data_IF_407173184386
#
_entry.id   IF_407173184386
#
_cell.length_a   1.000
_cell.length_b   1.000
_cell.length_c   1.000
_cell.angle_alpha   90.00
_cell.angle_beta   90.00
_cell.angle_gamma   90.00
#
_symmetry.space_group_name_H-M   'P 1'
#
loop_
_entity.id
_entity.type
_entity.pdbx_description
1 polymer ?
#
# COMPACT_ATOMS: atom_id res chain seq x y z
N UNK A 1 -11.16 -13.18 -11.07
CA UNK A 1 -10.09 -12.34 -11.93
C UNK A 1 -9.42 -11.39 -10.96
N UNK A 2 -8.16 -11.42 -10.44
CA UNK A 2 -7.90 -10.57 -9.68
C UNK A 2 -7.93 -8.91 -9.93
N UNK A 3 -8.48 -8.49 -9.50
CA UNK A 3 -8.47 -6.70 -9.28
C UNK A 3 -7.62 -5.95 -8.09
N UNK A 4 -7.92 -4.57 -9.06
CA UNK A 4 -6.74 -4.11 -8.13
C UNK A 4 -6.92 -3.54 -6.45
N UNK A 5 -8.20 -3.35 -6.28
CA UNK A 5 -8.32 -3.89 -5.04
C UNK A 5 -7.78 -4.57 -4.24
N UNK A 6 -8.16 -5.86 -4.51
CA UNK A 6 -7.46 -7.43 -3.75
C UNK A 6 -6.11 -7.43 -3.97
N UNK A 7 -5.58 -6.99 -5.22
CA UNK A 7 -4.06 -6.91 -5.40
C UNK A 7 -3.23 -6.22 -4.06
N UNK A 8 -4.05 -4.91 -3.62
CA UNK A 8 -3.17 -3.82 -2.86
C UNK A 8 -3.57 -4.25 -1.66
N UNK A 9 -4.60 -5.25 -1.27
CA UNK A 9 -5.34 -5.79 0.42
C UNK A 9 -4.18 -7.37 0.46
N UNK A 10 -4.07 -8.12 -0.75
CA UNK A 10 -2.97 -9.18 -0.29
C UNK A 10 -1.56 -8.88 -0.37
N UNK A 11 -1.60 -7.43 -0.90
CA UNK A 11 0.31 -7.20 -0.79
C UNK A 11 0.18 -6.50 1.21
N UNK A 12 -0.92 -5.40 1.23
CA UNK A 12 -1.07 -5.46 2.96
C UNK A 12 -0.87 -6.59 3.56
N UNK A 13 -1.27 -7.82 3.57
CA UNK A 13 -1.39 -8.95 4.32
C UNK A 13 -0.08 -9.43 4.48
N UNK A 14 0.88 -9.27 3.08
CA UNK A 14 1.50 -10.04 3.40
C UNK A 14 3.11 -9.10 3.67
N UNK A 15 3.12 -7.68 3.44
CA UNK A 15 4.25 -6.72 4.36
C UNK A 15 3.66 -6.65 5.38
N UNK A 16 2.38 -6.56 6.14
CA UNK A 16 1.77 -6.58 7.38
C UNK A 16 2.68 -8.30 8.15
N UNK A 17 2.28 -9.27 7.38
CA UNK A 17 2.79 -10.55 8.24
C UNK A 17 4.71 -10.35 7.99
N UNK A 18 4.76 -10.35 7.18
CA UNK A 18 6.62 -10.05 7.12
C UNK A 18 7.29 -9.25 8.16
N UNK A 19 6.46 -7.98 8.76
CA UNK A 19 6.74 -6.75 9.55
C UNK A 19 6.70 -7.53 11.00
N UNK A 20 4.65 -8.14 10.96
CA UNK A 20 4.86 -8.90 12.33
C UNK A 20 5.49 -10.33 12.70
N UNK A 21 6.39 -10.59 11.73
CA UNK A 21 6.97 -12.07 12.00
C UNK A 21 8.49 -10.88 13.02
N UNK A 22 9.02 -10.10 12.14
CA UNK A 22 10.33 -9.10 13.00
C UNK A 22 9.52 -8.59 13.98
N UNK A 23 8.55 -8.12 14.45
CA UNK A 23 8.04 -7.77 15.86
C UNK A 23 8.02 -9.00 16.76
N UNK A 24 7.50 -10.03 16.42
CA UNK A 24 7.88 -10.87 17.49
C UNK A 24 8.93 -11.54 17.89
N UNK A 25 9.86 -11.30 17.09
CA UNK A 25 11.77 -10.79 17.60
C UNK A 25 11.81 -9.81 18.47
N UNK A 26 11.58 -8.81 17.98
CA UNK A 26 11.81 -7.12 19.09
C UNK A 26 11.16 -7.81 20.11
N UNK A 27 9.82 -8.68 20.27
CA UNK A 27 9.13 -8.82 21.98
C UNK A 27 9.84 -9.38 22.71
N UNK A 28 11.64 -10.15 22.00
CA UNK A 28 12.19 -10.71 22.95
C UNK A 28 13.41 -9.86 23.53
N UNK A 29 13.28 -9.81 24.79
CA UNK A 29 14.05 -9.04 25.81
C UNK A 29 15.78 -9.13 25.47
N UNK A 30 16.31 -10.51 24.97
CA UNK A 30 17.26 -10.40 24.76
C UNK A 30 17.90 -9.91 23.74
N UNK A 31 16.81 -10.28 22.16
CA UNK A 31 17.34 -9.66 20.82
C UNK A 31 17.12 -8.16 21.16
N UNK A 32 16.11 -7.17 21.62
CA UNK A 32 15.96 -6.17 22.27
C UNK A 32 17.07 -5.56 22.46
N UNK A 33 17.91 -5.80 23.41
CA UNK A 33 18.96 -5.27 23.84
C UNK A 33 20.08 -5.13 22.69
N UNK A 34 20.35 -6.33 21.82
CA UNK A 34 21.63 -5.91 20.26
C UNK A 34 20.87 -5.34 19.49
N UNK A 35 19.47 -4.86 19.07
CA UNK A 35 18.72 -4.69 17.92
C UNK A 35 18.04 -3.52 18.76
N UNK A 36 17.70 -2.63 19.51
CA UNK A 36 17.95 -1.51 20.06
C UNK A 36 18.39 -0.37 19.13
N UNK A 37 17.80 0.23 18.30
CA UNK A 37 18.02 1.72 18.12
C UNK A 37 19.53 1.05 16.87
N UNK A 38 18.92 -0.43 16.09
CA UNK A 38 19.46 -0.20 14.97
C UNK A 38 18.32 -0.13 13.83
N UNK A 39 18.67 -0.54 12.81
CA UNK A 39 17.95 -0.22 11.31
C UNK A 39 16.79 -1.81 11.19
N UNK A 40 17.15 -2.52 12.70
CA UNK A 40 16.16 -3.45 12.49
C UNK A 40 14.98 -2.73 12.57
N UNK A 41 15.00 -2.01 13.81
CA UNK A 41 13.44 -1.63 14.18
C UNK A 41 12.85 -0.67 13.67
N UNK A 42 13.92 0.36 12.69
CA UNK A 42 13.50 1.20 11.52
C UNK A 42 12.54 0.28 10.86
N UNK A 43 13.10 -0.93 10.08
CA UNK A 43 12.81 -1.77 9.29
C UNK A 43 11.32 -2.29 9.38
N UNK A 44 10.98 -2.99 11.34
CA UNK A 44 10.20 -3.28 11.34
C UNK A 44 9.17 -2.49 11.13
N UNK A 45 9.25 -1.31 11.87
CA UNK A 45 8.54 -0.10 11.91
C UNK A 45 7.27 0.12 10.61
N UNK A 46 8.84 0.25 9.53
CA UNK A 46 8.50 0.75 8.26
C UNK A 46 6.82 -0.13 7.61
N UNK A 47 7.88 -1.40 7.71
CA UNK A 47 6.56 -2.87 6.99
C UNK A 47 5.58 -2.80 7.63
N UNK A 48 4.83 -2.58 9.46
CA UNK A 48 3.79 -2.63 9.79
C UNK A 48 3.21 -1.43 10.05
N UNK A 49 4.16 -0.61 10.19
CA UNK A 49 2.81 0.90 10.42
C UNK A 49 3.06 1.86 9.11
N UNK A 50 4.16 2.22 8.40
CA UNK A 50 4.27 2.86 7.45
C UNK A 50 3.40 2.36 6.24
N UNK A 51 4.04 1.12 5.55
CA UNK A 51 3.90 0.22 4.24
C UNK A 51 1.84 0.17 4.67
N UNK A 52 1.71 -0.71 5.98
CA UNK A 52 0.30 -0.94 6.18
C UNK A 52 -0.57 0.14 5.86
N UNK A 53 -0.73 1.81 6.48
CA UNK A 53 -1.20 2.82 6.08
C UNK A 53 -1.35 2.73 4.66
N UNK A 54 -0.15 2.96 4.08
CA UNK A 54 0.00 3.36 2.57
C UNK A 54 -0.98 2.52 1.68
N UNK A 55 -0.57 1.21 1.75
CA UNK A 55 -1.41 0.18 1.07
C UNK A 55 -2.67 -0.19 1.19
N UNK A 56 -3.25 0.60 2.30
CA UNK A 56 -4.53 0.55 3.09
C UNK A 56 -5.24 1.65 2.23
N UNK A 57 -4.47 2.58 2.17
CA UNK A 57 -5.13 4.11 1.24
C UNK A 57 -5.19 3.73 0.00
N UNK A 58 -4.22 2.95 -0.84
CA UNK A 58 -4.35 2.73 -1.78
C UNK A 58 -5.01 1.27 -2.47
N UNK A 59 -5.37 0.63 -1.57
CA UNK A 59 -6.46 -0.14 -1.38
C UNK A 59 -7.70 0.43 -1.61
N UNK A 60 -8.09 1.29 -0.65
CA UNK A 60 -9.26 2.51 -0.38
C UNK A 60 -9.39 3.25 -1.47
N UNK A 61 -8.38 3.78 -1.98
CA UNK A 61 -8.67 4.60 -3.53
C UNK A 61 -8.76 3.80 -4.59
N UNK A 62 -8.77 2.76 -4.81
CA UNK A 62 -8.55 1.57 -6.10
C UNK A 62 -10.30 1.06 -5.52
N UNK A 63 -11.19 1.04 -4.68
CA UNK A 63 -11.64 0.96 -4.64
C UNK A 63 -12.57 1.98 -4.15
N UNK A 64 -12.60 3.00 -4.32
CA UNK A 64 -13.86 3.90 -3.68
C UNK A 64 -14.04 5.04 -4.56
N UNK A 65 -12.45 5.31 -5.73
CA UNK A 65 -12.64 6.13 -6.75
C UNK A 65 -13.81 6.18 -7.68
N UNK A 66 -14.31 5.17 -7.95
CA UNK A 66 -15.13 5.51 -8.60
C UNK A 66 -16.96 6.13 -8.39
N UNK A 67 -16.77 5.96 -6.71
CA UNK A 67 -17.66 5.88 -6.18
C UNK A 67 -18.10 7.68 -5.57
N UNK A 68 -16.37 8.48 -5.50
CA UNK A 68 -16.42 9.78 -5.39
C UNK A 68 -16.49 10.41 -6.65
N UNK A 69 -15.77 10.16 -7.54
CA UNK A 69 -15.37 11.23 -8.63
C UNK A 69 -15.99 10.51 -10.07
N UNK A 70 -16.94 9.38 -10.00
CA UNK A 70 -17.65 8.66 -11.44
C UNK A 70 -16.70 8.22 -12.54
N UNK A 71 -15.42 7.98 -12.43
CA UNK A 71 -14.85 7.41 -13.11
C UNK A 71 -13.86 6.26 -13.30
N UNK A 72 -12.98 5.75 -14.01
CA UNK A 72 -12.36 4.43 -13.23
C UNK A 72 -10.96 4.88 -13.76
N UNK A 73 -9.94 4.04 -12.86
CA UNK A 73 -9.01 3.87 -13.17
C UNK A 73 -8.39 2.74 -14.64
N UNK A 74 -7.70 2.77 -15.54
CA UNK A 74 -6.72 1.77 -16.61
C UNK A 74 -6.35 0.82 -15.60
N UNK A 75 -7.60 -0.27 -15.77
CA UNK A 75 -6.70 -1.92 -15.03
C UNK A 75 -5.44 -1.97 -15.27
N UNK A 76 -4.87 -1.69 -16.26
CA UNK A 76 -3.28 -2.67 -16.67
C UNK A 76 -2.57 -1.46 -16.11
N UNK A 77 -2.65 -0.06 -15.90
CA UNK A 77 -1.87 1.22 -15.55
C UNK A 77 -2.05 1.09 -13.51
N UNK A 78 -3.15 0.68 -13.27
CA UNK A 78 -3.13 0.49 -11.89
C UNK A 78 -2.24 -0.72 -11.26
N UNK A 79 -2.32 -1.82 -11.94
CA UNK A 79 -1.71 -2.92 -11.81
C UNK A 79 -0.27 -3.07 -11.93
N UNK A 80 0.16 -2.06 -12.66
CA UNK A 80 1.80 -1.57 -12.71
C UNK A 80 2.31 -0.95 -11.69
N UNK A 81 1.59 0.50 -11.13
CA UNK A 81 1.30 1.00 -10.22
C UNK A 81 1.63 0.05 -9.03
N UNK A 82 0.79 -0.75 -8.34
CA UNK A 82 0.55 -2.17 -7.31
C UNK A 82 2.20 -3.23 -7.51
N UNK A 83 2.63 -3.38 -8.49
CA UNK A 83 4.11 -3.75 -8.49
C UNK A 83 5.12 -2.97 -8.61
N UNK A 84 4.85 -1.89 -8.77
CA UNK A 84 6.51 -1.01 -8.72
C UNK A 84 6.27 -0.62 -7.10
N UNK A 85 5.37 -0.18 -6.74
CA UNK A 85 5.37 0.03 -5.55
C UNK A 85 6.00 -0.74 -4.24
N UNK A 86 4.82 -2.44 -4.79
CA UNK A 86 5.74 -3.56 -4.13
C UNK A 86 7.25 -3.62 -3.69
N UNK A 87 7.46 -3.94 -5.25
CA UNK A 87 8.88 -4.14 -5.34
C UNK A 87 9.68 -2.95 -4.99
N UNK A 88 9.35 -1.66 -4.73
CA UNK A 88 10.37 -0.99 -4.21
C UNK A 88 10.31 -0.69 -3.23
N UNK A 89 9.37 -0.82 -1.95
CA UNK A 89 9.44 -1.27 -0.86
C UNK A 89 10.13 -2.11 -0.30
N UNK A 90 9.76 -3.31 -0.75
CA UNK A 90 10.54 -4.66 -0.42
C UNK A 90 12.10 -3.91 -0.79
N UNK A 91 12.33 -3.79 -1.96
CA UNK A 91 13.70 -3.31 -1.96
C UNK A 91 14.55 -2.36 -1.06
N UNK A 92 13.52 -1.65 -0.89
CA UNK A 92 13.57 -0.81 0.34
C UNK A 92 14.23 -0.86 1.62
N UNK A 93 13.21 -1.72 1.97
CA UNK A 93 13.26 -2.20 3.58
C UNK A 93 13.52 -3.68 3.83
N UNK A 94 13.45 -4.34 2.96
CA UNK A 94 14.05 -5.57 2.74
C UNK A 94 15.76 -5.92 3.90
N UNK A 95 16.25 -5.22 2.74
CA UNK A 95 17.85 -4.60 2.78
C UNK A 95 18.02 -4.12 4.52
N UNK A 96 16.99 -2.74 5.23
CA UNK A 96 17.39 -3.16 5.94
C UNK A 96 17.28 -3.67 7.56
N UNK A 97 17.07 -4.72 7.20
CA UNK A 97 16.91 -5.69 8.08
C UNK A 97 18.31 -6.51 8.12
N UNK A 98 18.97 -7.15 7.14
CA UNK A 98 20.24 -7.08 7.22
C UNK A 98 21.44 -6.26 7.90
N UNK A 99 20.82 -5.04 7.08
CA UNK A 99 21.56 -3.95 8.20
C UNK A 99 21.87 -3.69 9.15
N UNK A 100 20.43 -3.91 9.93
CA UNK A 100 20.30 -3.97 11.41
C UNK A 100 20.74 -5.14 12.40
N UNK A 101 20.28 -6.66 12.11
CA UNK A 101 21.07 -7.67 12.52
C UNK A 101 22.80 -7.68 12.21
N UNK A 102 23.09 -6.79 11.19
CA UNK A 102 24.93 -6.21 11.07
C UNK A 102 25.19 -5.67 12.60
N UNK A 103 24.20 -4.71 13.38
CA UNK A 103 24.68 -3.54 14.09
C UNK A 103 24.36 -2.59 13.57
N UNK A 104 23.98 -1.86 12.87
CA UNK A 104 24.15 -0.52 12.09
C UNK A 104 23.13 0.13 12.75
N UNK A 105 23.64 1.22 13.35
CA UNK A 105 22.91 1.94 14.69
C UNK A 105 21.93 3.51 12.87
N UNK A 106 20.68 3.14 13.63
CA UNK A 106 20.23 4.17 13.12
C UNK A 106 20.47 5.92 12.97
N UNK A 107 19.62 6.98 12.41
CA UNK A 107 20.21 8.14 12.54
C UNK A 107 21.43 8.87 12.46
N UNK A 108 22.38 7.81 11.54
CA UNK A 108 23.76 8.29 11.24
C UNK A 108 23.44 8.26 10.14
N UNK A 109 24.45 9.42 9.31
CA UNK A 109 24.42 10.17 8.25
C UNK A 109 25.83 9.19 7.52
N UNK A 110 26.84 8.47 7.88
CA UNK A 110 28.06 8.11 7.44
C UNK A 110 28.11 6.53 7.66
N UNK A 111 28.60 5.63 7.13
CA UNK A 111 28.57 4.27 7.46
C UNK A 111 30.44 3.67 6.72
N UNK A 112 30.39 2.48 7.29
CA UNK A 112 31.87 2.19 7.16
C UNK A 112 31.69 1.03 5.65
N UNK A 113 32.63 1.14 4.64
CA UNK A 113 32.30 0.50 3.12
C UNK A 113 31.97 -1.35 3.59
N UNK A 114 31.35 -1.46 4.68
CA UNK A 114 31.19 -3.26 4.70
C UNK A 114 29.70 -3.25 4.66
N UNK A 115 28.70 -2.05 4.97
CA UNK A 115 27.32 -1.74 5.18
C UNK A 115 26.82 -1.27 3.15
N UNK A 116 27.70 -0.72 2.65
CA UNK A 116 27.67 0.02 1.22
C UNK A 116 26.55 -0.48 0.11
N UNK A 117 26.82 -1.66 0.26
CA UNK A 117 26.04 -3.17 -0.46
C UNK A 117 24.79 -2.78 0.24
N UNK A 118 24.25 -3.03 0.84
CA UNK A 118 23.26 -2.84 1.23
C UNK A 118 22.39 -1.66 1.39
N UNK A 119 23.17 -0.61 1.60
CA UNK A 119 22.54 0.78 1.21
C UNK A 119 21.98 1.01 0.09
N UNK A 120 22.89 0.80 -0.93
CA UNK A 120 22.71 1.21 -2.41
C UNK A 120 21.58 0.37 -3.19
N UNK A 121 21.42 -1.08 -2.68
CA UNK A 121 19.80 -1.67 -2.44
C UNK A 121 19.27 -0.99 -2.40
N UNK A 122 18.89 -0.72 -0.37
CA UNK A 122 17.95 0.11 -0.13
C UNK A 122 17.50 1.79 -0.59
N UNK A 123 18.65 2.30 -1.33
CA UNK A 123 18.59 3.27 -2.00
C UNK A 123 18.04 3.43 -3.38
N UNK A 124 18.56 2.27 -4.12
CA UNK A 124 17.42 2.05 -5.53
C UNK A 124 15.72 1.34 -5.23
N UNK A 125 15.70 0.51 -4.32
CA UNK A 125 14.41 0.82 -3.62
C UNK A 125 13.47 1.82 -3.51
N UNK A 126 14.15 2.91 -2.70
CA UNK A 126 13.71 4.30 -2.59
C UNK A 126 13.24 5.04 -3.29
N UNK A 127 14.23 5.13 -4.67
CA UNK A 127 13.83 5.56 -5.92
C UNK A 127 12.92 5.32 -6.66
N UNK A 128 12.95 3.61 -6.77
CA UNK A 128 11.46 2.93 -7.49
C UNK A 128 10.30 3.03 -6.61
N UNK A 129 10.19 3.47 -5.51
CA UNK A 129 9.03 4.05 -4.66
C UNK A 129 8.55 5.19 -5.02
N UNK A 130 9.47 6.04 -4.44
CA UNK A 130 9.27 7.61 -5.63
C UNK A 130 8.82 7.56 -6.51
N UNK A 131 9.61 7.01 -7.75
CA UNK A 131 8.85 6.32 -9.03
C UNK A 131 7.53 6.49 -9.28
N UNK A 132 7.08 4.86 -8.04
CA UNK A 132 5.70 4.69 -8.16
C UNK A 132 4.93 5.84 -7.72
N UNK A 133 5.09 6.68 -6.59
CA UNK A 133 4.69 7.43 -6.43
C UNK A 133 3.95 8.88 -7.36
N UNK A 134 4.77 9.12 -8.48
CA UNK A 134 4.84 10.10 -9.22
C UNK A 134 4.15 9.57 -10.54
N UNK A 135 4.04 8.20 -10.65
CA UNK A 135 3.44 7.53 -12.00
C UNK A 135 1.82 7.22 -11.51
N UNK A 136 1.95 7.28 -9.92
CA UNK A 136 0.35 7.05 -9.41
C UNK A 136 -0.38 8.33 -9.40
N UNK A 137 0.45 9.51 -9.07
CA UNK A 137 -0.56 11.16 -9.64
C UNK A 137 -0.58 11.36 -10.93
N UNK A 138 0.18 10.56 -11.71
CA UNK A 138 -0.14 10.52 -13.61
C UNK A 138 -1.65 9.44 -13.81
N UNK A 139 -1.18 8.53 -13.21
CA UNK A 139 -2.32 7.46 -13.35
C UNK A 139 -3.77 8.44 -12.65
N UNK A 140 -3.77 9.11 -11.95
CA UNK A 140 -4.74 9.77 -10.88
C UNK A 140 -5.26 10.99 -12.42
N UNK A 141 -4.42 11.72 -12.76
CA UNK A 141 -4.56 13.25 -13.93
C UNK A 141 -5.05 12.63 -14.83
N UNK A 142 -4.62 11.19 -15.69
CA UNK A 142 -5.00 10.77 -16.63
C UNK A 142 -6.45 9.77 -16.80
N UNK A 143 -7.15 9.37 -15.14
CA UNK A 143 -8.41 9.27 -15.52
C UNK A 143 -9.40 9.99 -15.27
N UNK A 144 -9.01 11.52 -14.49
CA UNK A 144 -9.69 12.60 -15.02
C UNK A 144 -9.87 13.14 -15.99
N UNK A 145 -8.51 13.05 -17.00
CA UNK A 145 -8.89 13.85 -18.40
C UNK A 145 -9.51 12.98 -19.49
N UNK A 146 -9.53 11.35 -18.95
CA UNK A 146 -10.07 10.20 -20.12
C UNK A 146 -11.44 9.97 -19.71
N UNK A 147 -11.57 10.65 -18.51
CA UNK A 147 -13.73 10.61 -17.76
C UNK A 147 -13.99 9.43 -18.20
N UNK A 148 -13.28 8.16 -17.83
CA UNK A 148 -13.86 6.45 -18.36
C UNK A 148 -14.91 6.32 -17.03
N UNK A 149 -15.98 6.44 -17.39
CA UNK A 149 -17.61 5.98 -16.92
C UNK A 149 -17.71 4.66 -16.27
N UNK A 150 -18.48 4.26 -15.49
CA UNK A 150 -18.62 3.39 -14.54
C UNK A 150 -20.05 2.53 -15.45
N UNK A 151 -19.71 1.36 -16.12
CA UNK A 151 -20.99 0.87 -17.18
C UNK A 151 -21.10 -0.08 -16.09
N UNK A 152 -20.17 -0.94 -15.49
CA UNK A 152 -21.18 -1.89 -15.04
C UNK A 152 -19.86 -2.00 -13.26
N UNK A 153 -20.56 -2.28 -12.02
CA UNK A 153 -19.75 -2.88 -11.35
C UNK A 153 -19.31 -3.73 -11.19
N UNK A 154 -18.36 -4.52 -10.74
CA UNK A 154 -17.66 -5.67 -10.59
C UNK A 154 -17.82 -6.18 -8.91
N UNK A 155 -18.23 -5.19 -8.15
CA UNK A 155 -18.22 -5.04 -6.73
C UNK A 155 -19.30 -5.88 -6.15
N UNK A 156 -19.21 -6.39 -5.02
CA UNK A 156 -20.11 -6.93 -4.41
C UNK A 156 -21.98 -6.55 -3.81
N UNK A 157 -22.86 -7.14 -4.66
CA UNK A 157 -24.40 -6.03 -3.94
C UNK A 157 -24.28 -5.76 -2.46
N UNK A 158 -23.26 -6.96 -1.77
CA UNK A 158 -23.31 -7.05 -0.52
C UNK A 158 -23.30 -6.09 0.61
N UNK A 159 -22.61 -5.07 -0.29
CA UNK A 159 -22.05 -3.67 0.16
C UNK A 159 -22.89 -2.74 0.06
N UNK A 160 -23.27 -2.03 1.02
CA UNK A 160 -24.99 -1.11 0.94
C UNK A 160 -24.39 0.45 -0.31
N UNK A 161 -23.33 0.74 0.21
CA UNK A 161 -22.71 1.57 -0.30
C UNK A 161 -22.99 1.15 -2.50
N UNK A 162 -22.46 0.17 -2.62
CA UNK A 162 -22.54 -0.62 -4.15
C UNK A 162 -23.97 -0.90 -4.58
N UNK A 163 -25.01 -1.47 -3.94
CA UNK A 163 -26.29 -1.25 -3.81
C UNK A 163 -27.37 -0.54 -4.41
N UNK A 164 -27.12 0.59 -3.80
CA UNK A 164 -27.85 1.71 -4.57
C UNK A 164 -26.94 2.65 -5.36
N UNK A 165 -25.83 2.63 -5.82
CA UNK A 165 -25.14 3.27 -6.16
C UNK A 165 -25.26 2.69 -7.85
N UNK A 166 -26.21 1.91 -8.37
CA UNK A 166 -26.18 1.45 -9.37
C UNK A 166 -26.44 1.73 -10.81
N UNK A 167 -27.03 2.67 -10.50
CA UNK A 167 -27.45 3.87 -11.55
C UNK A 167 -26.64 5.53 -11.51
N UNK A 168 -26.04 5.75 -10.60
CA UNK A 168 -25.40 7.56 -10.17
C UNK A 168 -24.14 6.67 -9.67
N UNK A 169 -23.41 7.15 -10.67
CA UNK A 169 -21.90 7.55 -10.55
C UNK A 169 -21.46 9.16 -11.10
N UNK A 170 -20.76 9.99 -10.11
CA UNK A 170 -20.72 9.61 -8.69
C UNK A 170 -21.73 9.84 -7.99
N UNK A 171 -21.34 9.75 -6.34
CA UNK A 171 -22.60 9.57 -5.47
C UNK A 171 -23.40 10.58 -5.51
N UNK A 172 -24.77 10.98 -5.55
CA UNK A 172 -25.33 12.22 -5.11
C UNK A 172 -24.87 13.08 -3.78
N UNK A 173 -25.10 14.05 -3.35
CA UNK A 173 -24.67 15.03 -2.52
C UNK A 173 -25.57 14.56 -0.85
N UNK A 174 -26.69 14.23 -1.68
CA UNK A 174 -27.54 13.30 0.24
C UNK A 174 -27.73 11.96 0.03
N UNK A 175 -26.42 10.75 -1.00
CA UNK A 175 -26.68 9.62 -1.01
C UNK A 175 -27.91 8.91 -1.67
N UNK A 176 -28.55 8.34 -1.18
CA UNK A 176 -29.87 7.55 -1.60
C UNK A 176 -31.15 8.15 -1.59
N UNK A 177 -32.10 8.42 -2.50
CA UNK A 177 -33.03 8.97 -2.52
C UNK A 177 -33.52 8.23 -1.22
N UNK A 178 -33.77 6.67 -1.00
CA UNK A 178 -34.68 6.04 0.17
C UNK A 178 -33.33 5.34 0.47
N UNK A 179 -33.80 4.55 1.88
CA UNK A 179 -32.85 3.51 2.55
C UNK A 179 -32.88 1.88 1.79
N UNK A 180 -32.29 1.29 1.11
CA UNK A 180 -32.37 0.07 1.34
C UNK A 180 -32.95 -0.82 2.07
N UNK A 181 -33.44 -2.29 2.07
CA UNK A 181 -34.13 -2.60 3.18
C UNK A 181 -32.77 -3.62 3.25
N UNK A 182 -32.47 -3.89 4.60
CA UNK A 182 -31.27 -4.72 4.60
C UNK A 182 -31.74 -6.03 5.29
N UNK A 183 -31.95 -7.22 4.75
CA UNK A 183 -32.14 -8.50 5.60
C UNK A 183 -30.89 -8.93 5.68
N UNK A 184 -30.42 -8.93 6.99
CA UNK A 184 -29.10 -9.94 7.01
C UNK A 184 -29.86 -11.25 7.61
N UNK A 185 -29.72 -12.25 7.04
CA UNK A 185 -29.81 -13.43 7.42
C UNK A 185 -28.53 -14.14 7.35
#
# INVERSE_FOLDING_TARGET
KLTTSVLWSTGFLFLFTVGGLTGIMLSSSSLDVTLHDTYYVTAHFHYVLSMGAVFGIFCGLNHWFPLFYGVNFHKKWSKVHFYLMFLGVNLTFFPQHFLGLKGMPRRYCDYPDCYSTWHWVSSYGALISFGSLLYFIFVVWEAMVSQRGVVFSSHTMAEIEWSGSMNFFPLPAHGNSSLPWIHVG
#
